data_IF_414699476811
#
_entry.id   IF_414699476811
#
_cell.length_a   1.000
_cell.length_b   1.000
_cell.length_c   1.000
_cell.angle_alpha   90.00
_cell.angle_beta   90.00
_cell.angle_gamma   90.00
#
_symmetry.space_group_name_H-M   'P 1'
#
loop_
_entity.id
_entity.type
_entity.pdbx_description
1 polymer ?
#
# COMPACT_ATOMS: atom_id res chain seq x y z
N UNK A 1 0.83 -9.29 -38.70
CA UNK A 1 2.34 -9.73 -38.76
C UNK A 1 2.29 -10.16 -37.09
N UNK A 2 1.83 -11.18 -36.57
CA UNK A 2 2.70 -10.69 -35.27
C UNK A 2 3.89 -11.33 -34.73
N UNK A 3 4.72 -10.25 -34.37
CA UNK A 3 6.34 -10.90 -33.65
C UNK A 3 6.32 -11.28 -32.27
N UNK A 4 6.04 -12.84 -31.66
CA UNK A 4 6.80 -13.00 -31.14
C UNK A 4 7.81 -12.48 -30.58
N UNK A 5 8.01 -12.50 -29.09
CA UNK A 5 9.54 -12.07 -28.28
C UNK A 5 9.47 -13.13 -27.51
N UNK A 6 10.72 -14.17 -27.80
CA UNK A 6 10.97 -15.25 -27.00
C UNK A 6 12.08 -14.55 -26.23
N UNK A 7 11.77 -14.68 -24.94
CA UNK A 7 12.93 -14.61 -23.73
C UNK A 7 13.65 -16.08 -23.39
N UNK A 8 14.59 -16.03 -23.79
CA UNK A 8 15.40 -17.38 -23.89
C UNK A 8 16.23 -16.80 -22.33
N UNK A 9 16.05 -18.46 -21.31
CA UNK A 9 16.71 -17.95 -19.71
C UNK A 9 17.80 -19.24 -20.28
N UNK A 10 18.89 -18.73 -20.09
CA UNK A 10 20.29 -19.21 -20.04
C UNK A 10 20.57 -19.92 -18.49
N UNK A 11 20.59 -20.77 -18.91
CA UNK A 11 21.25 -21.61 -17.12
C UNK A 11 23.13 -21.80 -17.53
N UNK A 12 23.65 -21.26 -17.03
CA UNK A 12 25.02 -21.53 -16.71
C UNK A 12 25.63 -22.23 -16.02
N UNK A 13 25.51 -24.18 -16.11
CA UNK A 13 26.53 -24.69 -15.25
C UNK A 13 28.25 -24.14 -15.60
N UNK A 14 28.36 -24.56 -14.35
CA UNK A 14 29.79 -24.66 -14.33
C UNK A 14 30.73 -26.04 -15.20
N UNK A 15 31.07 -25.71 -15.46
CA UNK A 15 32.37 -26.66 -16.11
C UNK A 15 33.96 -26.27 -16.24
N UNK A 16 34.78 -26.66 -15.34
CA UNK A 16 36.14 -26.15 -15.57
C UNK A 16 37.03 -26.94 -16.69
N UNK A 17 36.87 -25.87 -17.79
CA UNK A 17 38.59 -26.55 -18.74
C UNK A 17 38.90 -25.55 -19.59
N UNK A 18 40.70 -25.71 -19.69
CA UNK A 18 41.53 -24.45 -19.89
C UNK A 18 41.55 -24.88 -21.71
N UNK A 19 41.14 -23.45 -21.92
CA UNK A 19 41.31 -22.88 -23.52
C UNK A 19 41.15 -21.68 -23.55
N UNK A 20 42.27 -21.09 -24.50
CA UNK A 20 42.84 -19.77 -25.04
C UNK A 20 41.51 -19.32 -25.84
N UNK A 21 40.65 -18.08 -25.19
CA UNK A 21 40.04 -17.24 -25.87
C UNK A 21 40.25 -16.62 -26.88
N UNK A 22 39.54 -16.36 -28.06
CA UNK A 22 40.09 -15.38 -28.98
C UNK A 22 39.00 -14.22 -28.79
N UNK A 23 39.59 -12.88 -28.74
CA UNK A 23 38.99 -11.67 -28.91
C UNK A 23 38.08 -11.31 -29.95
N UNK A 24 36.92 -11.40 -30.04
CA UNK A 24 35.99 -11.01 -30.94
C UNK A 24 35.38 -9.67 -30.17
N UNK A 25 35.62 -8.35 -30.52
CA UNK A 25 35.26 -7.13 -30.56
C UNK A 25 34.05 -6.87 -30.17
N UNK A 26 33.60 -6.11 -29.44
CA UNK A 26 32.49 -5.11 -29.85
C UNK A 26 30.95 -5.48 -29.37
N UNK A 27 30.17 -5.16 -28.27
CA UNK A 27 29.14 -4.47 -28.38
C UNK A 27 29.08 -4.21 -26.63
N UNK A 28 29.05 -3.15 -26.49
CA UNK A 28 29.01 -2.94 -24.83
C UNK A 28 27.64 -3.49 -24.17
N UNK A 29 28.01 -4.82 -23.85
CA UNK A 29 26.84 -5.45 -22.85
C UNK A 29 26.86 -4.54 -21.68
N UNK A 30 25.58 -4.04 -20.91
CA UNK A 30 25.83 -3.42 -19.64
C UNK A 30 25.87 -4.16 -18.72
N UNK A 31 26.91 -4.56 -17.53
CA UNK A 31 26.85 -5.07 -16.45
C UNK A 31 26.10 -6.10 -16.28
N UNK A 32 25.46 -7.00 -15.87
CA UNK A 32 24.71 -7.85 -15.89
C UNK A 32 24.11 -7.57 -14.59
N UNK A 33 24.54 -6.68 -13.74
CA UNK A 33 24.26 -6.00 -12.69
C UNK A 33 23.64 -4.69 -12.65
N UNK A 34 23.58 -3.96 -13.58
CA UNK A 34 23.10 -2.77 -13.85
C UNK A 34 22.01 -3.06 -14.85
N UNK A 35 21.61 -4.62 -15.15
CA UNK A 35 20.34 -4.76 -15.69
C UNK A 35 19.73 -5.64 -14.70
N UNK A 36 20.02 -5.99 -13.34
CA UNK A 36 19.62 -6.50 -12.35
C UNK A 36 19.10 -5.75 -11.47
N UNK A 37 20.25 -4.28 -11.48
CA UNK A 37 19.65 -3.30 -10.46
C UNK A 37 18.66 -2.32 -11.38
N UNK A 38 18.39 -2.31 -12.60
CA UNK A 38 17.17 -1.81 -13.31
C UNK A 38 15.76 -2.60 -13.45
N UNK A 39 15.76 -4.07 -13.03
CA UNK A 39 14.54 -4.88 -12.61
C UNK A 39 14.13 -4.39 -11.03
N UNK A 40 15.26 -3.98 -9.90
CA UNK A 40 14.99 -3.95 -8.78
C UNK A 40 13.93 -2.89 -8.73
N UNK A 41 13.98 -2.15 -9.40
CA UNK A 41 13.35 -0.33 -9.19
C UNK A 41 11.99 -0.27 -10.47
N UNK A 42 10.99 -0.63 -10.30
CA UNK A 42 9.75 -0.76 -10.86
C UNK A 42 9.38 0.76 -10.75
N UNK A 43 8.97 1.80 -11.35
CA UNK A 43 8.30 2.72 -11.85
C UNK A 43 7.28 2.83 -10.50
N UNK A 44 7.26 3.96 -9.52
CA UNK A 44 6.27 4.15 -9.00
C UNK A 44 5.01 4.65 -9.86
N UNK A 45 3.84 4.41 -9.50
CA UNK A 45 3.05 4.69 -9.87
C UNK A 45 2.01 6.15 -9.22
N UNK A 46 1.71 6.97 -10.03
CA UNK A 46 0.86 7.85 -9.43
C UNK A 46 -0.58 7.79 -9.83
N UNK A 47 -1.35 8.29 -8.81
CA UNK A 47 -2.90 7.76 -9.14
C UNK A 47 -3.42 9.30 -8.37
N UNK A 48 -4.33 10.29 -9.02
CA UNK A 48 -4.65 11.47 -7.90
C UNK A 48 -6.16 11.01 -8.11
N UNK A 49 -6.89 11.86 -7.36
CA UNK A 49 -8.53 12.21 -6.98
C UNK A 49 -8.87 12.90 -8.51
N UNK A 50 -10.18 12.57 -8.84
CA UNK A 50 -10.76 13.64 -9.57
C UNK A 50 -10.53 15.02 -9.73
N UNK A 51 -10.47 15.59 -8.51
CA UNK A 51 -9.98 17.43 -8.69
C UNK A 51 -8.61 17.56 -8.62
N UNK A 52 -7.75 16.44 -8.84
CA UNK A 52 -6.09 16.37 -8.82
C UNK A 52 -5.62 17.01 -7.45
N UNK A 53 -6.36 17.10 -6.59
CA UNK A 53 -5.36 17.78 -5.60
C UNK A 53 -4.62 16.37 -4.54
N UNK A 54 -5.43 15.41 -4.28
CA UNK A 54 -5.07 14.04 -3.23
C UNK A 54 -4.35 13.31 -4.60
N UNK A 55 -2.91 12.96 -3.57
CA UNK A 55 -2.51 11.93 -4.72
C UNK A 55 -2.15 10.26 -3.79
N UNK A 56 -1.83 9.24 -4.71
CA UNK A 56 -1.81 7.85 -4.27
C UNK A 56 -0.66 7.66 -4.99
N UNK A 57 0.66 7.36 -4.26
CA UNK A 57 1.72 6.56 -4.92
C UNK A 57 1.56 5.29 -4.82
N UNK A 58 1.88 4.14 -5.86
CA UNK A 58 2.15 2.91 -5.42
C UNK A 58 3.42 2.44 -6.04
N UNK A 59 3.80 1.75 -5.43
CA UNK A 59 5.35 0.89 -5.84
C UNK A 59 6.12 -0.39 -5.37
N UNK A 60 6.70 -1.11 -6.33
CA UNK A 60 7.73 -1.57 -5.34
C UNK A 60 9.10 -1.55 -5.32
N UNK A 61 9.57 -2.11 -3.72
CA UNK A 61 11.04 -2.14 -3.85
C UNK A 61 11.36 -2.64 -2.94
N UNK A 62 12.61 -3.34 -3.25
CA UNK A 62 13.24 -4.59 -2.82
C UNK A 62 12.18 -5.92 -2.73
N UNK A 63 11.34 -6.01 -3.76
CA UNK A 63 10.27 -7.20 -3.90
C UNK A 63 9.48 -6.97 -2.84
N UNK A 64 9.03 -5.86 -2.12
CA UNK A 64 8.40 -5.29 -0.89
C UNK A 64 7.54 -4.35 -1.76
N UNK A 65 5.78 -3.80 -1.54
CA UNK A 65 4.93 -3.34 -2.24
C UNK A 65 4.76 -2.40 -1.60
N UNK A 66 4.54 -1.34 -1.59
CA UNK A 66 4.32 0.32 -0.90
C UNK A 66 2.83 0.87 -1.38
N UNK A 67 2.65 1.93 -0.52
CA UNK A 67 1.94 2.76 -0.86
C UNK A 67 2.33 4.62 -0.15
N UNK A 68 2.38 5.40 -0.91
CA UNK A 68 1.97 6.80 -0.08
C UNK A 68 1.10 7.88 -0.53
N UNK A 69 0.33 8.55 0.55
CA UNK A 69 -0.53 9.25 0.41
C UNK A 69 0.06 10.64 1.01
N UNK A 70 -0.45 11.51 -0.13
CA UNK A 70 -0.44 13.24 0.48
C UNK A 70 -1.14 13.98 -0.46
N UNK A 71 -1.35 14.92 -0.42
CA UNK A 71 -1.68 16.34 -1.03
C UNK A 71 -1.10 17.11 -1.40
N UNK A 72 -1.52 17.80 -2.89
CA UNK A 72 -0.95 18.87 -3.58
C UNK A 72 -1.19 20.31 -3.06
N UNK A 73 -0.60 20.91 -2.50
CA UNK A 73 -0.33 22.52 -1.44
C UNK A 73 -0.35 23.37 -3.35
N UNK A 74 -1.19 24.49 -2.75
CA UNK A 74 -1.26 25.43 -3.50
C UNK A 74 -2.06 24.91 -5.55
N UNK A 75 -2.85 23.80 -5.40
CA UNK A 75 -3.49 23.63 -6.25
C UNK A 75 -2.79 23.09 -7.57
N UNK A 76 -3.01 23.14 -8.86
CA UNK A 76 -2.77 22.94 -9.87
C UNK A 76 -2.07 22.96 -10.45
N UNK A 77 -1.32 24.64 -10.53
CA UNK A 77 -0.57 25.08 -11.44
C UNK A 77 1.26 25.09 -10.30
N UNK A 78 1.07 25.08 -8.99
CA UNK A 78 1.96 25.05 -7.82
C UNK A 78 2.47 23.87 -7.04
N UNK A 79 2.40 23.30 -7.94
CA UNK A 79 2.10 21.42 -7.11
C UNK A 79 3.13 21.10 -6.08
N UNK A 80 3.00 21.44 -5.02
CA UNK A 80 4.03 21.06 -3.89
C UNK A 80 3.01 20.08 -3.09
N UNK A 81 4.17 19.20 -2.98
CA UNK A 81 3.79 18.01 -2.85
C UNK A 81 3.52 18.01 -1.16
N UNK A 82 2.63 17.52 -0.42
CA UNK A 82 2.46 17.60 1.44
C UNK A 82 2.16 16.09 1.25
N UNK A 83 3.54 15.25 1.95
CA UNK A 83 2.73 13.99 2.57
C UNK A 83 2.46 13.23 4.14
N UNK A 84 1.23 12.71 3.73
CA UNK A 84 0.24 12.65 4.39
C UNK A 84 0.57 10.99 5.27
N UNK A 85 1.20 10.16 4.27
CA UNK A 85 1.73 8.95 4.69
C UNK A 85 2.77 8.67 4.35
N UNK A 86 3.97 8.35 4.68
CA UNK A 86 5.42 7.95 3.97
C UNK A 86 5.62 6.73 3.05
N UNK A 87 6.55 5.70 2.20
CA UNK A 87 6.32 5.14 1.74
C UNK A 87 5.94 3.77 3.32
N UNK A 88 4.33 3.35 3.24
CA UNK A 88 3.84 2.48 4.09
C UNK A 88 3.46 0.98 3.27
N UNK A 89 4.12 0.13 4.28
CA UNK A 89 4.23 -1.56 3.76
C UNK A 89 2.97 -2.06 3.24
N UNK A 90 2.35 -2.54 2.03
CA UNK A 90 2.02 -3.57 2.13
C UNK A 90 1.79 -5.20 1.95
N UNK A 91 0.91 -5.75 2.51
CA UNK A 91 0.93 -7.31 2.20
C UNK A 91 0.27 -8.48 3.30
N UNK A 92 0.22 -9.17 3.18
CA UNK A 92 -0.89 -10.31 3.78
C UNK A 92 0.07 -11.89 3.64
N UNK A 93 0.15 -12.13 4.73
CA UNK A 93 0.77 -13.76 4.79
C UNK A 93 -1.03 -14.54 5.77
N UNK A 94 -1.07 -15.32 4.42
CA UNK A 94 -2.24 -16.59 4.40
C UNK A 94 -1.69 -17.68 4.68
N UNK A 95 -2.67 -18.64 5.11
CA UNK A 95 -2.29 -20.04 5.23
C UNK A 95 -1.67 -20.51 3.86
N UNK A 96 -1.89 -20.36 2.52
CA UNK A 96 -1.48 -20.92 1.44
C UNK A 96 -0.22 -19.97 1.07
N UNK A 97 0.07 -18.48 1.38
CA UNK A 97 1.06 -16.94 0.49
C UNK A 97 1.58 -16.69 1.21
N UNK A 98 2.68 -16.25 0.86
CA UNK A 98 3.26 -14.97 1.63
C UNK A 98 3.25 -13.99 0.55
N UNK A 99 2.59 -13.01 0.73
CA UNK A 99 2.71 -11.57 -0.15
C UNK A 99 3.40 -10.30 0.54
N UNK A 100 3.91 -10.67 1.56
CA UNK A 100 5.17 -9.10 2.25
C UNK A 100 6.08 -9.01 2.14
N UNK A 101 6.62 -10.11 0.97
CA UNK A 101 8.00 -9.71 0.11
C UNK A 101 8.36 -10.87 -0.56
N UNK A 102 9.44 -10.81 -2.05
CA UNK A 102 9.69 -11.27 -3.01
C UNK A 102 8.35 -10.77 -4.09
N UNK A 103 7.73 -9.73 -4.03
CA UNK A 103 6.65 -9.65 -4.69
C UNK A 103 7.27 -8.83 -6.09
N UNK A 104 6.21 -9.44 -7.44
CA UNK A 104 6.99 -9.02 -8.54
C UNK A 104 5.59 -8.22 -9.25
N UNK A 105 5.35 -7.24 -9.77
CA UNK A 105 4.31 -6.25 -10.40
C UNK A 105 4.26 -7.15 -12.19
N UNK A 106 2.55 -7.90 -11.56
CA UNK A 106 2.10 -8.57 -12.94
C UNK A 106 1.48 -7.74 -13.60
N UNK A 107 0.42 -6.70 -12.96
CA UNK A 107 -0.44 -5.82 -13.73
C UNK A 107 -0.97 -4.90 -13.36
N UNK A 108 -1.40 -3.98 -14.24
CA UNK A 108 -2.49 -2.89 -13.34
C UNK A 108 -3.40 -2.32 -13.90
N UNK A 109 -4.60 -1.58 -13.68
CA UNK A 109 -5.55 -1.48 -14.33
C UNK A 109 -5.90 0.14 -13.68
N UNK A 110 -5.74 1.28 -14.46
CA UNK A 110 -7.01 2.74 -13.61
C UNK A 110 -7.88 2.43 -14.20
N UNK A 111 -9.09 3.13 -13.81
CA UNK A 111 -10.41 3.54 -13.83
C UNK A 111 -11.03 4.57 -13.21
N UNK A 112 -12.17 4.21 -13.41
CA UNK A 112 -13.41 5.17 -12.67
C UNK A 112 -14.38 4.90 -12.06
N UNK A 113 -14.89 5.12 -10.89
CA UNK A 113 -16.26 5.03 -10.10
C UNK A 113 -17.01 5.82 -9.76
N UNK A 114 -18.24 5.84 -10.19
CA UNK A 114 -19.38 6.90 -9.64
C UNK A 114 -19.74 5.44 -8.10
N UNK A 115 -19.65 6.78 -7.17
CA UNK A 115 -19.96 6.42 -6.00
C UNK A 115 -21.53 7.33 -5.43
N UNK A 116 -22.48 6.46 -5.67
CA UNK A 116 -23.98 6.68 -4.97
C UNK A 116 -24.43 6.01 -4.19
N UNK A 117 -25.18 6.96 -3.00
CA UNK A 117 -26.12 6.28 -2.09
C UNK A 117 -26.75 7.26 -1.13
N UNK A 118 -28.12 6.45 -0.51
CA UNK A 118 -28.57 7.70 0.31
C UNK A 118 -28.24 6.60 1.71
N UNK A 119 -28.36 7.86 2.53
CA UNK A 119 -27.96 7.19 3.86
C UNK A 119 -28.87 8.22 4.63
N UNK A 120 -30.11 7.62 5.12
CA UNK A 120 -31.14 7.87 6.13
C UNK A 120 -31.35 8.34 7.27
N UNK A 121 -30.37 8.52 8.14
CA UNK A 121 -29.67 8.62 9.42
C UNK A 121 -28.74 9.35 9.80
N UNK A 122 -28.11 10.49 8.61
CA UNK A 122 -26.92 10.77 8.52
C UNK A 122 -27.13 12.66 8.33
N UNK A 123 -25.79 13.33 8.50
CA UNK A 123 -25.85 14.95 8.43
C UNK A 123 -26.01 14.96 6.47
N UNK A 124 -25.52 14.48 5.53
CA UNK A 124 -25.18 13.87 4.69
C UNK A 124 -26.28 12.75 4.00
N UNK A 125 -28.04 12.85 3.65
CA UNK A 125 -28.63 12.38 3.20
C UNK A 125 -28.39 11.56 1.80
N UNK A 126 -27.44 12.08 0.96
CA UNK A 126 -27.29 11.35 -0.39
C UNK A 126 -25.43 11.74 0.07
N UNK A 127 -25.29 10.39 -0.85
CA UNK A 127 -23.71 10.94 -1.42
C UNK A 127 -23.51 10.59 -2.95
N UNK A 128 -22.66 11.53 -3.33
CA UNK A 128 -22.57 11.31 -5.31
C UNK A 128 -21.54 11.58 -5.19
N UNK A 129 -20.21 11.19 -5.64
CA UNK A 129 -18.50 11.36 -5.53
C UNK A 129 -18.44 10.78 -7.02
N UNK A 130 -17.61 11.11 -7.37
CA UNK A 130 -16.38 10.58 -8.27
C UNK A 130 -15.58 9.99 -7.46
N UNK A 131 -14.68 8.89 -7.83
CA UNK A 131 -13.41 8.04 -7.67
C UNK A 131 -12.37 7.73 -8.93
N UNK A 132 -10.81 8.15 -8.66
CA UNK A 132 -10.18 7.47 -9.60
C UNK A 132 -9.68 5.75 -8.78
N UNK A 133 -9.66 5.01 -9.69
CA UNK A 133 -9.92 3.51 -9.03
C UNK A 133 -7.96 3.25 -9.73
N UNK A 134 -7.19 2.59 -9.18
CA UNK A 134 -6.16 1.63 -9.23
C UNK A 134 -6.18 0.11 -9.05
N UNK A 135 -5.82 -0.50 -9.69
CA UNK A 135 -6.07 -2.14 -9.51
C UNK A 135 -4.44 -2.27 -9.73
N UNK A 136 -3.78 -3.27 -9.06
CA UNK A 136 -2.47 -3.84 -9.11
C UNK A 136 -2.18 -4.97 -8.77
N UNK A 137 -2.13 -5.80 -9.56
CA UNK A 137 -1.40 -7.51 -9.33
C UNK A 137 -0.61 -7.41 -9.16
N UNK A 138 -0.33 -8.59 -8.10
CA UNK A 138 1.21 -8.80 -7.86
C UNK A 138 1.27 -10.68 -7.10
N UNK A 139 2.69 -11.17 -7.72
CA UNK A 139 2.62 -12.35 -7.63
C UNK A 139 3.78 -12.35 -6.82
N UNK A 140 3.43 -13.75 -5.65
CA UNK A 140 4.92 -14.04 -5.37
C UNK A 140 6.03 -14.84 -6.11
N UNK A 141 7.34 -15.05 -5.47
CA UNK A 141 8.01 -16.15 -6.10
C UNK A 141 7.62 -17.17 -6.38
N UNK A 142 6.52 -18.13 -6.00
CA UNK A 142 5.44 -19.25 -6.12
C UNK A 142 4.38 -19.33 -6.96
N UNK A 143 4.32 -17.88 -8.08
CA UNK A 143 3.22 -16.94 -8.92
C UNK A 143 1.58 -17.35 -8.16
N UNK A 144 2.17 -17.28 -6.94
CA UNK A 144 0.33 -17.39 -6.43
C UNK A 144 0.06 -15.60 -6.29
N UNK A 145 -0.85 -15.21 -6.60
CA UNK A 145 -1.32 -14.09 -7.46
C UNK A 145 -2.39 -13.26 -6.01
N UNK A 146 -2.08 -11.87 -5.59
CA UNK A 146 -3.16 -11.04 -4.81
C UNK A 146 -2.87 -9.86 -5.76
N UNK A 147 -4.09 -9.06 -5.73
CA UNK A 147 -4.58 -7.78 -5.91
C UNK A 147 -5.10 -6.78 -4.62
N UNK A 148 -4.43 -5.53 -4.95
CA UNK A 148 -4.92 -4.25 -4.02
C UNK A 148 -5.34 -3.72 -5.15
N UNK A 149 -6.70 -3.20 -4.72
CA UNK A 149 -7.85 -2.08 -5.28
C UNK A 149 -7.37 -1.07 -4.13
N UNK A 150 -7.14 0.23 -4.84
CA UNK A 150 -7.14 1.56 -4.52
C UNK A 150 -8.17 2.24 -4.88
N UNK A 151 -9.20 3.09 -4.08
CA UNK A 151 -9.95 4.25 -4.41
C UNK A 151 -9.47 5.22 -4.09
N UNK A 152 -9.10 6.29 -5.19
CA UNK A 152 -8.98 8.13 -4.89
C UNK A 152 -9.91 8.67 -5.03
N UNK A 153 -10.70 9.42 -4.21
CA UNK A 153 -11.54 10.37 -3.81
C UNK A 153 -10.80 11.97 -3.75
N UNK A 154 -11.56 12.81 -3.87
CA UNK A 154 -11.26 13.70 -3.58
C UNK A 154 -11.41 14.21 -1.77
N UNK A 155 -10.10 14.34 -1.38
CA UNK A 155 -9.77 14.19 0.11
C UNK A 155 -9.78 12.87 1.13
N UNK A 156 -9.70 11.92 0.10
CA UNK A 156 -9.98 10.46 0.27
C UNK A 156 -8.99 9.69 -0.04
N UNK A 157 -8.48 8.23 0.70
CA UNK A 157 -7.93 7.49 0.12
C UNK A 157 -8.23 5.79 0.65
N UNK A 158 -9.01 5.06 0.12
CA UNK A 158 -8.75 3.93 0.29
C UNK A 158 -8.64 2.37 -0.75
N UNK A 159 -7.84 1.20 0.04
CA UNK A 159 -7.55 0.29 -0.27
C UNK A 159 -8.21 -1.18 0.07
N UNK A 160 -8.31 -2.24 -0.42
CA UNK A 160 -8.22 -3.61 -0.24
C UNK A 160 -7.76 -4.71 -0.73
N UNK A 161 -7.62 -5.23 -0.41
CA UNK A 161 -6.83 -6.70 -1.11
C UNK A 161 -7.87 -7.92 -1.44
N UNK A 162 -7.18 -7.71 -2.38
CA UNK A 162 -8.48 -9.05 -3.30
C UNK A 162 -7.57 -10.33 -3.73
N UNK A 163 -8.08 -11.46 -2.82
CA UNK A 163 -7.27 -12.92 -3.32
C UNK A 163 -7.86 -13.69 -4.40
N UNK A 164 -7.57 -13.49 -5.61
CA UNK A 164 -8.38 -14.39 -6.36
C UNK A 164 -8.11 -15.91 -6.22
N UNK A 165 -9.27 -16.35 -6.18
CA UNK A 165 -9.26 -18.17 -6.04
C UNK A 165 -8.07 -18.88 -7.14
N UNK A 166 -7.33 -19.04 -6.21
CA UNK A 166 -6.26 -20.34 -6.74
C UNK A 166 -5.89 -21.46 -6.50
N UNK A 167 -6.45 -22.54 -7.33
CA UNK A 167 -6.15 -24.53 -7.02
C UNK A 167 -7.49 -24.57 -6.28
N UNK A 168 -7.59 -25.57 -5.74
CA UNK A 168 -8.90 -26.54 -5.18
C UNK A 168 -9.06 -25.99 -3.49
N UNK A 169 -8.46 -24.86 -3.22
CA UNK A 169 -8.44 -24.12 -1.83
C UNK A 169 -10.05 -23.21 -1.68
N UNK A 170 -10.90 -24.20 -0.72
CA UNK A 170 -12.43 -23.30 -0.73
C UNK A 170 -12.30 -22.43 0.33
N UNK A 171 -11.13 -22.00 1.06
CA UNK A 171 -11.03 -21.13 2.34
C UNK A 171 -9.69 -20.30 2.48
N UNK A 172 -9.80 -19.61 2.74
CA UNK A 172 -8.17 -18.52 3.23
C UNK A 172 -8.44 -18.10 4.30
N UNK A 173 -7.31 -18.36 5.16
CA UNK A 173 -7.22 -17.86 6.73
C UNK A 173 -5.99 -16.82 6.16
N UNK A 174 -6.44 -15.29 6.69
CA UNK A 174 -5.16 -14.50 6.75
C UNK A 174 -4.64 -14.89 8.05
N UNK A 175 -3.08 -14.63 8.00
CA UNK A 175 -2.48 -15.46 9.09
C UNK A 175 -1.70 -14.04 10.16
N UNK A 176 -1.28 -13.22 8.78
CA UNK A 176 -0.20 -11.92 9.34
C UNK A 176 -1.08 -10.75 8.16
N UNK A 177 -1.51 -9.54 8.77
CA UNK A 177 -1.48 -8.44 7.62
C UNK A 177 -0.08 -7.63 7.89
N UNK A 178 0.64 -7.10 6.96
CA UNK A 178 1.99 -6.69 7.41
C UNK A 178 2.06 -5.16 6.70
N UNK A 179 0.67 -4.61 6.65
CA UNK A 179 0.27 -3.58 6.33
C UNK A 179 0.47 -2.19 7.36
N UNK A 180 1.17 -1.25 6.66
CA UNK A 180 1.43 -0.29 7.53
C UNK A 180 1.04 1.16 7.54
N UNK A 181 1.15 2.04 8.26
CA UNK A 181 0.54 3.72 8.14
C UNK A 181 1.83 4.44 8.62
N UNK A 182 2.88 4.65 7.91
CA UNK A 182 4.07 5.80 8.21
C UNK A 182 3.61 7.10 8.15
N UNK A 183 3.41 7.74 9.23
CA UNK A 183 3.54 9.02 9.61
C UNK A 183 4.83 9.74 9.28
N UNK A 184 4.44 10.81 8.71
CA UNK A 184 6.28 11.78 8.94
C UNK A 184 6.03 12.11 10.67
N UNK A 185 7.45 11.98 11.05
CA UNK A 185 8.33 12.20 12.18
C UNK A 185 7.67 13.41 13.21
N UNK A 186 7.12 14.21 12.74
CA UNK A 186 6.33 15.23 13.69
C UNK A 186 5.19 14.87 13.88
N UNK A 187 4.65 13.90 13.14
CA UNK A 187 3.15 13.59 13.27
C UNK A 187 2.46 13.56 14.30
N UNK A 188 1.26 14.27 15.36
CA UNK A 188 1.16 14.36 16.50
C UNK A 188 -0.76 13.54 16.51
N UNK A 189 -1.28 12.71 17.73
CA UNK A 189 -2.43 12.25 17.62
C UNK A 189 -3.43 12.78 18.52
N UNK A 190 -4.38 12.05 18.34
CA UNK A 190 -5.87 12.01 18.88
C UNK A 190 -6.51 10.63 19.25
N UNK A 191 -5.64 9.24 19.81
CA UNK A 191 -6.03 8.30 19.80
C UNK A 191 -6.80 7.82 21.40
N UNK A 192 -7.97 7.50 20.72
CA UNK A 192 -8.94 7.07 22.07
C UNK A 192 -8.06 5.22 22.56
N UNK A 193 -7.44 4.97 23.89
CA UNK A 193 -7.31 3.94 24.29
C UNK A 193 -8.24 2.59 24.79
N UNK A 194 -7.83 2.23 24.07
CA UNK A 194 -8.75 0.62 24.17
C UNK A 194 -8.23 0.17 25.71
N UNK A 195 -9.33 0.30 26.27
CA UNK A 195 -9.72 -0.07 27.82
C UNK A 195 -9.79 -1.83 27.60
N UNK A 196 -9.79 -2.16 28.68
CA UNK A 196 -10.51 -4.06 29.48
C UNK A 196 -11.95 -3.14 29.61
N UNK A 197 -12.89 -4.15 28.94
CA UNK A 197 -14.06 -4.30 28.95
C UNK A 197 -14.55 -3.98 30.51
N UNK A 198 -13.63 -5.03 31.52
CA UNK A 198 -14.13 -5.56 32.86
C UNK A 198 -13.31 -4.17 34.06
N UNK A 199 -13.20 -3.19 33.36
CA UNK A 199 -11.93 -2.54 34.59
C UNK A 199 -13.48 -1.51 35.21
N UNK A 200 -13.40 -1.29 36.47
CA UNK A 200 -14.43 -0.20 36.90
C UNK A 200 -15.76 -0.12 36.19
N UNK A 201 -16.17 1.21 36.70
CA UNK A 201 -17.55 1.40 35.87
C UNK A 201 -17.44 0.85 34.22
N UNK A 202 -16.59 0.73 33.89
CA UNK A 202 -16.09 0.12 32.67
C UNK A 202 -16.83 -1.26 32.63
N UNK A 203 -17.10 -2.15 33.63
CA UNK A 203 -17.54 -3.40 33.62
C UNK A 203 -18.86 -3.49 32.82
N UNK A 204 -19.71 -2.48 32.82
CA UNK A 204 -20.98 -2.21 32.06
C UNK A 204 -21.40 -1.10 30.72
N UNK A 205 -19.92 -0.97 30.64
CA UNK A 205 -19.16 0.10 29.23
C UNK A 205 -19.51 -0.67 28.03
N UNK A 206 -20.61 -0.12 27.27
CA UNK A 206 -20.60 -1.04 26.06
C UNK A 206 -19.60 -0.64 25.09
N UNK A 207 -19.00 0.22 24.90
CA UNK A 207 -18.10 0.86 23.83
C UNK A 207 -16.37 0.90 24.51
N UNK A 208 -15.41 1.32 23.63
CA UNK A 208 -13.89 1.72 24.17
C UNK A 208 -14.36 3.39 24.70
N UNK A 209 -15.04 3.94 24.65
CA UNK A 209 -15.12 5.60 24.90
C UNK A 209 -14.17 6.02 26.04
N UNK A 210 -12.94 5.82 25.73
CA UNK A 210 -12.05 6.91 26.99
C UNK A 210 -11.24 8.38 26.82
N UNK A 211 -11.02 9.16 27.37
CA UNK A 211 -10.53 10.24 27.28
C UNK A 211 -8.57 10.10 26.55
N UNK A 212 -8.93 10.88 25.56
CA UNK A 212 -7.74 10.54 25.13
C UNK A 212 -7.11 12.18 25.18
N UNK A 213 -5.66 11.92 25.02
CA UNK A 213 -5.14 13.01 25.08
C UNK A 213 -4.78 13.72 23.47
N UNK A 214 -4.79 14.91 23.62
CA UNK A 214 -4.95 16.06 22.86
C UNK A 214 -3.26 16.37 21.82
N UNK A 215 -3.06 16.15 20.82
CA UNK A 215 -1.96 16.06 20.49
C UNK A 215 -0.48 15.86 20.83
N UNK A 216 -0.90 14.14 21.49
CA UNK A 216 0.13 13.27 21.82
C UNK A 216 1.59 12.67 20.84
N UNK A 217 2.15 13.13 20.94
CA UNK A 217 3.42 12.15 20.40
C UNK A 217 3.01 11.02 19.87
N UNK A 218 3.61 10.85 18.26
CA UNK A 218 3.49 9.24 17.73
C UNK A 218 4.43 8.37 18.89
N UNK A 219 4.08 7.32 19.00
CA UNK A 219 4.48 5.87 19.77
C UNK A 219 4.45 6.09 21.23
N UNK A 220 3.48 7.40 21.68
CA UNK A 220 2.72 7.39 23.32
C UNK A 220 2.16 5.97 23.49
N UNK A 221 2.94 5.53 24.37
CA UNK A 221 2.26 4.01 24.81
C UNK A 221 0.52 4.08 25.11
N UNK A 222 -0.69 3.11 25.10
CA UNK A 222 -1.43 3.09 25.44
C UNK A 222 -1.94 3.05 26.76
N UNK A 223 -2.49 3.90 27.66
CA UNK A 223 -2.57 3.73 29.02
C UNK A 223 -2.87 3.01 30.06
N UNK A 224 -3.58 1.59 29.08
CA UNK A 224 -3.72 0.46 29.52
C UNK A 224 -3.32 -0.67 28.96
N UNK A 225 -1.96 -0.52 28.09
CA UNK A 225 -1.51 -1.04 27.34
C UNK A 225 -1.87 -2.52 26.06
N UNK A 226 -3.57 -1.67 26.11
CA UNK A 226 -4.32 -2.64 24.80
C UNK A 226 -4.21 -2.28 23.24
N UNK A 227 -3.60 -0.67 23.35
CA UNK A 227 -3.57 0.13 21.81
C UNK A 227 -4.36 1.34 21.98
N UNK A 228 -4.84 0.87 20.88
CA UNK A 228 -5.89 2.22 20.55
C UNK A 228 -6.64 1.53 19.22
N UNK A 229 -8.23 2.57 19.96
CA UNK A 229 -9.07 1.79 18.99
C UNK A 229 -9.18 2.90 17.57
N UNK A 230 -9.92 2.08 16.58
CA UNK A 230 -10.20 3.22 15.35
C UNK A 230 -11.70 3.08 15.02
N UNK A 231 -11.67 4.38 15.07
CA UNK A 231 -10.89 4.77 13.63
C UNK A 231 -9.92 6.24 14.68
N UNK A 232 -8.76 6.29 14.32
CA UNK A 232 -7.69 7.30 14.51
C UNK A 232 -7.58 8.63 13.81
N UNK A 233 -7.40 9.33 14.74
CA UNK A 233 -7.02 10.92 14.13
C UNK A 233 -5.49 11.35 14.12
N UNK A 234 -5.22 12.24 13.49
CA UNK A 234 -3.76 12.33 13.48
C UNK A 234 -3.18 13.58 12.71
N UNK A 235 -2.53 14.83 13.09
CA UNK A 235 -1.94 15.85 12.76
C UNK A 235 -0.88 16.05 11.91
N UNK A 236 -0.34 15.96 10.72
CA UNK A 236 0.78 16.17 10.29
C UNK A 236 1.09 17.43 9.96
N UNK A 237 1.82 18.45 10.52
CA UNK A 237 1.95 19.77 10.23
C UNK A 237 0.56 20.54 10.86
N UNK A 238 0.16 21.12 9.66
CA UNK A 238 -1.31 21.79 9.71
C UNK A 238 -2.26 21.13 9.41
N UNK A 239 -2.30 20.01 9.08
CA UNK A 239 -3.72 19.02 8.40
C UNK A 239 -3.83 18.00 9.13
N UNK A 240 -5.03 17.81 8.89
CA UNK A 240 -5.60 16.58 10.03
C UNK A 240 -6.47 15.38 9.20
N UNK A 241 -5.83 14.50 9.55
CA UNK A 241 -6.55 13.39 8.00
C UNK A 241 -7.03 12.10 9.43
N UNK A 242 -7.55 11.12 9.42
CA UNK A 242 -8.55 10.13 9.81
C UNK A 242 -7.50 8.72 9.03
N UNK A 243 -7.28 7.59 9.55
CA UNK A 243 -7.67 6.43 9.59
C UNK A 243 -8.62 5.84 10.36
#
# INVERSE_FOLDING_TARGET
>A
MKKNFLAAILLAGMMSAGGTVWAVGGADAAPLAAVMAAAAQQDEKTVTSPDGMTFLKVGLKDGRAYYKVGYYANGKEGRKEVTMLEESPLGLVTNFADFSRDLVWVKEQAGTRDIRYDLERSKASRVDKKANTFTVRLANAKKQEMEVEFVVEDHNVAFRYFLPKQGGTGSVRVMNETTGFRFPGKTTTFLTPQSDAMIGWKRTKPSYEEEYKADAPMGTPSQYGHGYTFPGLFRVGKTVGYL
#
